data_IF_270552200639
#
_entry.id   IF_270552200639
#
_cell.length_a   1.000
_cell.length_b   1.000
_cell.length_c   1.000
_cell.angle_alpha   90.00
_cell.angle_beta   90.00
_cell.angle_gamma   90.00
#
_symmetry.space_group_name_H-M   'P 1'
#
loop_
_entity.id
_entity.type
_entity.pdbx_description
1 polymer ?
#
# COMPACT_ATOMS: atom_id res chain seq x y z
N UNK A 1 8.74 -6.86 7.32
CA UNK A 1 7.98 -5.93 6.49
C UNK A 1 6.51 -5.84 6.22
N UNK A 2 5.99 -5.74 7.52
CA UNK A 2 4.38 -4.99 7.66
C UNK A 2 3.94 -3.76 6.96
N UNK A 3 3.21 -4.24 5.95
CA UNK A 3 2.17 -3.07 5.04
C UNK A 3 0.82 -3.01 5.34
N UNK A 4 -0.12 -2.28 6.18
CA UNK A 4 -1.03 -1.80 6.40
C UNK A 4 -1.60 -0.92 4.91
N UNK A 5 -2.70 -1.45 4.19
CA UNK A 5 -3.21 -1.14 3.03
C UNK A 5 -3.97 0.03 3.06
N UNK A 6 -4.27 1.00 2.14
CA UNK A 6 -5.11 2.31 2.32
C UNK A 6 -6.63 2.16 2.34
N UNK A 7 -6.96 1.09 2.26
CA UNK A 7 -8.43 0.49 1.92
C UNK A 7 -8.74 -0.54 1.39
N UNK A 8 -9.70 -1.61 2.36
CA UNK A 8 -9.90 -2.75 2.14
C UNK A 8 -10.62 -3.58 1.21
N UNK A 9 -11.36 -2.53 0.06
CA UNK A 9 -12.12 -2.75 -0.98
C UNK A 9 -11.11 -2.70 -2.03
N UNK A 10 -11.28 -4.05 -2.92
CA UNK A 10 -10.76 -4.69 -3.92
C UNK A 10 -11.53 -4.98 -5.10
N UNK A 11 -11.51 -5.24 -6.27
CA UNK A 11 -12.44 -6.04 -7.51
C UNK A 11 -11.80 -7.01 -7.64
N UNK A 12 -12.00 -8.86 -7.58
CA UNK A 12 -11.17 -9.47 -7.97
C UNK A 12 -10.96 -9.69 -9.17
N UNK A 13 -11.46 -9.51 -10.31
CA UNK A 13 -11.25 -9.26 -11.56
C UNK A 13 -9.54 -8.58 -11.74
N UNK A 14 -9.73 -7.49 -11.41
CA UNK A 14 -8.74 -6.67 -11.13
C UNK A 14 -7.55 -7.29 -10.98
N UNK A 15 -7.72 -7.75 -9.49
CA UNK A 15 -6.70 -8.35 -8.55
C UNK A 15 -5.65 -9.52 -9.61
N UNK A 16 -6.88 -9.91 -10.44
CA UNK A 16 -6.16 -11.12 -11.74
C UNK A 16 -5.31 -10.79 -12.50
N UNK A 17 -5.98 -9.41 -12.95
CA UNK A 17 -4.97 -8.77 -13.64
C UNK A 17 -3.81 -7.95 -13.32
N UNK A 18 -3.95 -7.53 -12.17
CA UNK A 18 -2.60 -6.90 -11.26
C UNK A 18 -1.35 -8.28 -11.11
N UNK A 19 -2.28 -9.44 -10.87
CA UNK A 19 -1.19 -10.41 -10.57
C UNK A 19 -0.67 -10.85 -11.75
N UNK A 20 -1.38 -10.99 -12.96
CA UNK A 20 -0.68 -11.58 -14.04
C UNK A 20 0.15 -10.49 -14.94
N UNK A 21 -0.07 -8.99 -14.83
CA UNK A 21 1.26 -7.97 -15.17
C UNK A 21 2.36 -8.36 -14.08
N UNK A 22 2.23 -8.05 -12.74
CA UNK A 22 3.37 -8.85 -11.80
C UNK A 22 4.23 -9.66 -11.67
N UNK A 23 3.31 -10.96 -12.67
CA UNK A 23 4.71 -12.21 -13.21
C UNK A 23 5.31 -11.81 -14.28
N UNK A 24 5.26 -10.64 -14.84
CA UNK A 24 6.29 -9.88 -15.84
C UNK A 24 7.02 -9.41 -15.40
N UNK A 25 6.56 -8.32 -14.59
CA UNK A 25 7.14 -7.50 -14.24
C UNK A 25 8.06 -7.41 -12.78
N UNK A 26 7.83 -8.06 -12.16
CA UNK A 26 8.21 -8.47 -11.17
C UNK A 26 7.19 -7.99 -9.74
N UNK A 27 8.17 -7.65 -8.79
CA UNK A 27 7.90 -7.03 -7.51
C UNK A 27 7.90 -5.76 -7.57
N UNK A 28 6.18 -5.17 -7.14
CA UNK A 28 6.26 -3.79 -7.21
C UNK A 28 6.77 -3.01 -6.47
N UNK A 29 6.85 -1.64 -7.11
CA UNK A 29 7.25 -0.28 -5.61
C UNK A 29 5.77 0.07 -4.73
N UNK A 30 5.88 0.46 -4.08
CA UNK A 30 4.94 1.12 -3.68
C UNK A 30 4.83 2.55 -2.83
N UNK A 31 4.17 3.48 -2.74
CA UNK A 31 4.48 4.34 -2.07
C UNK A 31 4.20 4.46 -0.46
N UNK A 32 4.70 4.87 0.90
CA UNK A 32 4.13 4.41 1.54
C UNK A 32 4.91 5.19 3.14
N UNK A 33 4.38 5.58 3.85
CA UNK A 33 4.35 6.18 4.78
C UNK A 33 4.91 5.56 6.21
N UNK A 34 6.34 5.61 6.95
CA UNK A 34 6.56 4.36 7.87
C UNK A 34 5.94 5.17 9.42
N UNK A 35 5.04 4.12 9.77
CA UNK A 35 4.61 4.20 11.11
C UNK A 35 5.42 3.72 12.60
N UNK A 36 6.12 4.43 12.85
CA UNK A 36 6.82 3.70 14.36
C UNK A 36 6.06 3.40 15.09
N UNK A 37 4.72 4.03 15.73
CA UNK A 37 3.80 4.22 16.42
C UNK A 37 2.88 2.12 16.44
N UNK A 38 3.41 1.99 15.06
CA UNK A 38 2.80 1.02 14.71
C UNK A 38 3.22 -0.80 14.18
N UNK A 39 4.38 -0.08 14.25
CA UNK A 39 6.10 -0.95 13.85
C UNK A 39 5.54 -1.23 12.25
N UNK A 40 4.83 -0.38 11.28
CA UNK A 40 4.22 -1.09 10.18
C UNK A 40 4.65 0.71 9.28
N UNK A 41 4.52 -0.10 7.55
CA UNK A 41 4.13 1.12 6.57
C UNK A 41 2.70 0.92 6.37
N UNK A 42 2.50 2.63 5.84
CA UNK A 42 0.77 2.69 5.96
C UNK A 42 0.99 2.61 4.05
N UNK A 43 0.48 2.11 3.61
CA UNK A 43 0.55 2.52 1.55
C UNK A 43 -0.24 3.39 1.68
N UNK A 44 0.43 4.49 0.67
CA UNK A 44 -0.63 5.58 0.10
C UNK A 44 -1.17 4.80 -1.16
N UNK A 45 -0.66 4.03 -1.40
CA UNK A 45 -1.30 3.56 -3.44
C UNK A 45 -1.19 1.86 -3.04
N UNK A 46 -1.50 1.54 -4.15
CA UNK A 46 -1.08 -0.47 -4.83
C UNK A 46 -1.70 -1.12 -3.81
N UNK A 47 -3.06 -1.08 -2.98
CA UNK A 47 -3.90 -2.18 -2.78
C UNK A 47 -3.68 -3.50 -3.16
N UNK A 48 -4.03 -3.43 -4.81
CA UNK A 48 -4.09 -4.58 -5.68
C UNK A 48 -2.56 -5.71 -5.83
N UNK A 49 -1.57 -4.80 -6.16
CA UNK A 49 -0.10 -4.49 -5.90
C UNK A 49 0.25 -5.73 -4.95
N UNK A 50 0.15 -4.80 -3.70
CA UNK A 50 -0.05 -5.23 -2.23
C UNK A 50 -0.30 -7.07 -2.24
N UNK A 51 -1.59 -7.00 -2.60
CA UNK A 51 -2.82 -8.30 -1.94
C UNK A 51 -1.60 -9.07 -3.27
N UNK A 52 -1.50 -8.72 -4.52
CA UNK A 52 -1.23 -9.29 -5.89
C UNK A 52 0.43 -10.09 -4.83
N UNK A 53 1.32 -9.17 -4.67
CA UNK A 53 2.90 -9.45 -4.55
C UNK A 53 2.48 -10.41 -3.16
N UNK A 54 1.89 -10.34 -1.92
CA UNK A 54 1.48 -11.65 -1.08
C UNK A 54 1.30 -12.91 -1.35
N UNK A 55 0.28 -12.95 -2.63
CA UNK A 55 -0.08 -13.88 -3.56
C UNK A 55 1.00 -14.51 -4.12
N UNK A 56 1.34 -14.27 -4.70
CA UNK A 56 2.60 -14.40 -5.50
C UNK A 56 4.15 -14.47 -4.67
N UNK A 57 4.23 -14.74 -3.05
CA UNK A 57 4.96 -14.43 -2.31
C UNK A 57 6.43 -13.90 -2.66
N UNK A 58 5.97 -12.37 -3.87
CA UNK A 58 6.99 -11.53 -3.60
C UNK A 58 6.71 -10.36 -2.43
N UNK A 59 8.24 -9.98 -2.49
CA UNK A 59 7.79 -8.86 -1.21
C UNK A 59 8.27 -7.37 -2.00
N UNK A 60 7.53 -6.33 -2.04
CA UNK A 60 7.30 -5.37 -2.61
C UNK A 60 8.47 -4.09 -2.10
N UNK A 61 8.78 -3.21 -2.88
CA UNK A 61 9.98 -2.04 -2.23
C UNK A 61 8.70 -1.28 -2.27
N UNK A 62 9.71 -0.02 -0.94
CA UNK A 62 9.00 1.10 -0.22
C UNK A 62 9.57 2.02 -1.19
N UNK A 63 9.14 2.73 -1.65
CA UNK A 63 8.84 4.43 -2.06
C UNK A 63 8.64 5.25 -0.63
N UNK A 64 9.29 5.53 0.29
CA UNK A 64 8.92 6.19 1.45
C UNK A 64 8.55 7.96 1.50
N UNK A 65 7.38 7.84 1.45
CA UNK A 65 6.48 9.38 1.42
C UNK A 65 6.60 9.72 3.18
N UNK A 66 7.25 11.12 3.41
CA UNK A 66 7.36 11.86 4.32
C UNK A 66 5.79 11.98 4.83
N UNK A 67 5.46 11.78 6.18
CA UNK A 67 4.48 11.74 7.01
C UNK A 67 3.92 14.09 6.80
N UNK A 68 2.83 14.29 6.43
CA UNK A 68 2.29 15.55 6.42
C UNK A 68 0.87 15.64 6.32
N UNK A 69 0.62 16.44 7.19
CA UNK A 69 -0.76 17.18 7.22
C UNK A 69 -1.24 18.15 6.13
N UNK A 70 -0.41 18.59 5.31
CA UNK A 70 -0.28 19.14 3.98
C UNK A 70 -0.62 18.91 2.84
N UNK A 71 0.04 17.61 2.84
CA UNK A 71 0.35 16.75 1.57
C UNK A 71 -0.41 15.64 1.44
N UNK A 72 -1.74 15.97 0.26
CA UNK A 72 -2.64 14.73 -0.16
C UNK A 72 -2.32 14.16 -1.09
N UNK A 73 -3.25 13.00 -0.81
CA UNK A 73 -2.57 11.34 -1.63
C UNK A 73 -2.67 11.41 -3.58
N UNK A 74 -3.68 13.12 -3.72
CA UNK A 74 -3.28 13.03 -5.17
C UNK A 74 -1.96 13.96 -5.36
N UNK A 75 -1.55 14.29 -4.58
CA UNK A 75 -0.02 15.17 -4.35
C UNK A 75 0.82 14.23 -4.67
N UNK A 76 0.66 13.05 -3.52
CA UNK A 76 1.72 12.29 -3.91
C UNK A 76 1.70 10.56 -4.96
N UNK A 77 -0.26 10.52 -5.23
CA UNK A 77 0.06 9.59 -6.77
C UNK A 77 -1.50 10.17 -6.98
N UNK A 78 -0.75 11.10 -7.86
CA UNK A 78 -2.45 11.69 -8.68
C UNK A 78 -3.09 10.63 -9.76
N UNK A 79 -4.12 10.87 -8.75
CA UNK A 79 -5.67 10.14 -9.55
C UNK A 79 -5.56 8.65 -8.90
N UNK A 80 -5.07 8.61 -7.68
CA UNK A 80 -4.84 7.02 -7.08
C UNK A 80 -6.48 7.03 -6.35
N UNK A 81 -7.08 8.31 -5.96
CA UNK A 81 -8.73 8.16 -5.03
C UNK A 81 -9.26 8.99 -5.58
N UNK A 82 -10.41 8.96 -5.36
CA UNK A 82 -11.59 9.93 -5.40
C UNK A 82 -11.72 10.70 -4.95
N UNK A 83 -11.16 11.09 -3.49
CA UNK A 83 -11.28 12.27 -2.46
C UNK A 83 -9.90 12.38 -2.30
N UNK A 84 -9.35 13.71 -2.27
CA UNK A 84 -8.19 14.59 -1.64
C UNK A 84 -7.61 14.01 -0.36
N UNK A 85 -7.57 13.04 0.50
CA UNK A 85 -7.23 13.09 1.75
C UNK A 85 -6.07 13.35 1.93
N UNK A 86 -5.43 13.98 3.21
CA UNK A 86 -4.26 14.31 3.40
C UNK A 86 -3.31 12.94 4.02
N UNK A 87 -1.91 12.84 3.92
CA UNK A 87 -0.86 11.65 4.23
C UNK A 87 -1.73 11.84 5.91
N UNK A 88 -1.93 12.28 6.68
CA UNK A 88 -2.47 12.34 8.16
C UNK A 88 -3.51 11.87 7.94
N UNK A 89 -4.48 12.16 7.80
CA UNK A 89 -5.91 11.43 7.48
C UNK A 89 -5.22 9.81 6.95
N UNK A 90 -4.95 9.45 5.88
CA UNK A 90 -4.88 8.10 5.87
C UNK A 90 -4.25 7.54 6.97
N UNK A 91 -3.00 8.10 7.61
CA UNK A 91 -2.13 7.72 8.78
C UNK A 91 -2.91 6.76 9.47
N UNK A 92 -3.72 8.35 10.52
CA UNK A 92 -4.74 8.15 11.71
C UNK A 92 -5.49 6.96 11.79
N UNK A 93 -6.25 6.65 9.89
CA UNK A 93 -7.10 5.55 9.94
C UNK A 93 -6.76 4.02 10.17
N UNK A 94 -5.17 4.04 9.82
CA UNK A 94 -4.27 2.92 9.49
C UNK A 94 -4.55 1.89 10.21
N UNK A 95 -4.96 1.96 11.94
CA UNK A 95 -5.11 0.76 12.83
C UNK A 95 -6.42 0.07 12.74
N UNK A 96 -7.44 0.56 11.69
CA UNK A 96 -8.55 0.27 11.16
C UNK A 96 -8.62 -0.78 9.98
N UNK A 97 -7.64 -0.50 9.34
CA UNK A 97 -7.12 -1.53 8.01
C UNK A 97 -6.36 -2.95 8.26
N UNK A 98 -6.50 -3.74 6.90
CA UNK A 98 -5.85 -4.78 6.50
C UNK A 98 -4.47 -4.34 6.86
N UNK A 99 -3.49 -5.30 7.63
CA UNK A 99 -1.99 -5.02 7.52
C UNK A 99 -1.20 -6.79 6.89
N UNK A 100 -1.01 -6.86 5.89
CA UNK A 100 -0.33 -7.60 5.14
C UNK A 100 1.31 -7.89 5.91
N UNK A 101 1.96 -9.00 6.30
CA UNK A 101 3.43 -9.33 6.46
C UNK A 101 4.23 -10.11 5.36
N UNK A 102 5.14 -9.51 4.83
CA UNK A 102 5.98 -9.73 3.74
C UNK A 102 7.24 -10.34 4.57
N UNK A 103 7.55 -11.43 3.94
CA UNK A 103 9.01 -12.02 4.36
C UNK A 103 8.98 -12.95 5.62
N UNK A 104 9.98 -13.93 5.91
CA UNK A 104 9.55 -14.89 6.59
C UNK A 104 8.86 -14.69 8.17
N UNK A 105 8.13 -14.81 8.74
CA UNK A 105 7.68 -15.48 10.06
C UNK A 105 9.26 -16.40 10.48
N UNK A 106 10.12 -15.96 10.79
CA UNK A 106 10.97 -16.81 11.34
C UNK A 106 10.23 -17.32 12.94
#
# INVERSE_FOLDING_TARGET
MQIILPHDHFDAAHLAAVKAEMVVLGAPTIKAVWMGVHGAWVAIEGSHRIRAAAELGMIPSIDEVEWSDTVTTDEVVPGSYSDNWTVEQVCDDAHTRECIVFGDAE
#
